data_IF_676277582685
#
_entry.id   IF_676277582685
#
_cell.length_a   1.000
_cell.length_b   1.000
_cell.length_c   1.000
_cell.angle_alpha   90.00
_cell.angle_beta   90.00
_cell.angle_gamma   90.00
#
_symmetry.space_group_name_H-M   'P 1'
#
loop_
_entity.id
_entity.type
_entity.pdbx_description
1 polymer ?
#
# COMPACT_ATOMS: atom_id res chain seq x y z
N UNK A 1 4.39 44.58 -18.57
CA UNK A 1 4.31 43.57 -18.61
C UNK A 1 3.29 42.58 -17.67
N UNK A 2 3.74 42.72 -16.30
CA UNK A 2 2.75 42.32 -15.17
C UNK A 2 0.82 42.45 -15.31
N UNK A 3 0.59 43.74 -16.11
CA UNK A 3 -0.69 44.00 -16.56
C UNK A 3 -1.10 42.57 -17.86
N UNK A 4 -0.31 42.32 -18.40
CA UNK A 4 -1.22 41.30 -19.71
C UNK A 4 -1.02 40.05 -19.60
N UNK A 5 -0.40 39.29 -17.87
CA UNK A 5 -0.43 38.29 -17.78
C UNK A 5 -1.28 37.79 -16.67
N UNK A 6 -1.78 38.90 -16.06
CA UNK A 6 -3.44 38.67 -15.12
C UNK A 6 -4.61 38.02 -16.04
N UNK A 7 -4.36 36.58 -15.09
CA UNK A 7 -5.97 35.55 -15.40
C UNK A 7 -5.72 34.66 -16.33
N UNK A 8 -3.89 34.36 -16.47
CA UNK A 8 -4.21 32.90 -17.42
C UNK A 8 -3.95 31.68 -16.43
N UNK A 9 -5.13 30.55 -17.09
CA UNK A 9 -5.13 29.26 -15.77
C UNK A 9 -4.31 28.98 -15.36
N UNK A 10 -2.98 28.92 -15.94
CA UNK A 10 -1.72 28.67 -15.58
C UNK A 10 -1.25 29.62 -14.10
N UNK A 11 -1.91 30.76 -14.36
CA UNK A 11 -1.27 31.95 -13.25
C UNK A 11 -1.75 31.49 -12.34
N UNK A 12 -3.27 31.13 -12.30
CA UNK A 12 -4.32 30.61 -11.27
C UNK A 12 -4.10 29.30 -10.61
N UNK A 13 -3.36 28.21 -11.31
CA UNK A 13 -3.13 27.11 -10.72
C UNK A 13 -2.03 27.12 -10.25
N UNK A 14 -1.20 28.16 -10.11
CA UNK A 14 0.29 28.39 -9.94
C UNK A 14 -0.08 28.90 -8.36
N UNK A 15 -0.68 30.29 -8.05
CA UNK A 15 -1.04 30.96 -7.24
C UNK A 15 -2.22 30.06 -6.54
N UNK A 16 -2.92 29.43 -6.68
CA UNK A 16 -3.65 28.19 -6.18
C UNK A 16 -2.59 27.44 -4.81
N UNK A 17 -1.60 27.17 -5.13
CA UNK A 17 -0.33 26.30 -4.51
C UNK A 17 0.07 26.99 -3.01
N UNK A 18 -0.41 26.32 -1.92
CA UNK A 18 0.06 27.72 -0.91
C UNK A 18 1.15 27.48 -0.50
N UNK A 19 2.59 27.53 -1.57
CA UNK A 19 3.78 27.45 -1.40
C UNK A 19 4.78 28.48 -1.37
N UNK A 20 6.19 28.83 -1.20
CA UNK A 20 7.09 27.24 -0.68
C UNK A 20 6.37 26.89 1.03
N UNK A 21 6.86 25.68 1.19
CA UNK A 21 5.94 25.19 2.17
C UNK A 21 7.38 24.68 3.15
N UNK A 22 6.96 25.58 4.21
CA UNK A 22 7.88 25.43 5.29
C UNK A 22 7.18 25.48 6.73
N UNK A 23 7.77 24.45 7.57
CA UNK A 23 7.25 23.93 9.39
C UNK A 23 6.97 25.27 9.59
N UNK A 24 7.41 26.46 9.63
CA UNK A 24 7.55 27.44 10.82
C UNK A 24 6.53 28.51 10.11
N UNK A 25 6.53 29.08 8.79
CA UNK A 25 5.39 29.83 7.83
C UNK A 25 4.07 28.80 7.42
N UNK A 26 4.07 28.03 7.18
CA UNK A 26 3.12 27.06 6.68
C UNK A 26 1.71 26.52 7.75
N UNK A 27 0.06 27.18 7.27
CA UNK A 27 -0.58 26.49 7.97
C UNK A 27 -0.82 25.07 7.77
N UNK A 28 -1.02 23.98 8.54
CA UNK A 28 -0.91 22.82 7.63
C UNK A 28 -2.21 22.72 7.45
N UNK A 29 -3.22 23.43 7.70
CA UNK A 29 -4.41 23.06 7.12
C UNK A 29 -4.48 23.06 5.38
N UNK A 30 -3.91 25.02 5.36
CA UNK A 30 -4.02 24.87 4.01
C UNK A 30 -3.23 23.97 2.79
N UNK A 31 -2.09 22.99 3.66
CA UNK A 31 -1.69 22.13 2.92
C UNK A 31 -2.66 20.74 3.02
N UNK A 32 -3.71 20.67 3.45
CA UNK A 32 -4.34 19.51 3.56
C UNK A 32 -5.68 19.72 2.81
N UNK A 33 -6.18 21.21 2.45
CA UNK A 33 -6.90 21.46 1.95
C UNK A 33 -6.92 21.76 0.44
N UNK A 34 -5.41 22.22 -0.11
CA UNK A 34 -4.96 21.48 -1.17
C UNK A 34 -4.82 20.46 -1.38
N UNK A 35 -4.33 19.44 -0.74
CA UNK A 35 -4.03 18.04 -1.42
C UNK A 35 -5.31 17.65 -1.22
N UNK A 36 -6.43 18.05 -0.44
CA UNK A 36 -7.51 16.80 -0.96
C UNK A 36 -8.40 17.86 -1.65
N UNK A 37 -8.12 19.18 -2.63
CA UNK A 37 -8.81 19.36 -3.85
C UNK A 37 -8.27 18.77 -5.02
N UNK A 38 -6.61 18.33 -5.22
CA UNK A 38 -6.10 18.02 -5.74
C UNK A 38 -6.40 16.43 -6.12
N UNK A 39 -6.85 15.71 -4.72
CA UNK A 39 -7.10 14.41 -4.54
C UNK A 39 -8.54 14.24 -5.55
N UNK A 40 -9.65 14.86 -5.27
CA UNK A 40 -10.80 15.47 -5.52
C UNK A 40 -10.47 15.74 -7.34
N UNK A 41 -10.06 16.81 -7.79
CA UNK A 41 -9.58 16.55 -9.48
C UNK A 41 -9.15 15.00 -10.00
N UNK A 42 -7.61 14.32 -9.24
CA UNK A 42 -7.25 13.19 -9.65
C UNK A 42 -8.93 12.33 -10.05
N UNK A 43 -9.57 12.19 -9.09
CA UNK A 43 -11.29 11.28 -9.23
C UNK A 43 -11.95 11.95 -10.43
N UNK A 44 -11.68 12.99 -10.80
CA UNK A 44 -12.63 13.60 -11.82
C UNK A 44 -12.05 13.98 -13.32
N UNK A 45 -10.75 13.41 -13.49
CA UNK A 45 -9.73 13.33 -14.19
C UNK A 45 -9.70 12.14 -15.08
N UNK A 46 -10.67 12.16 -16.68
CA UNK A 46 -10.37 11.09 -17.48
C UNK A 46 -8.79 10.97 -18.13
N UNK A 47 -8.21 11.57 -18.41
CA UNK A 47 -7.18 11.51 -19.27
C UNK A 47 -6.07 10.20 -18.06
N UNK A 48 -6.32 10.49 -16.87
CA UNK A 48 -4.90 9.71 -15.84
C UNK A 48 -5.56 8.25 -16.51
N UNK A 49 -4.34 7.27 -16.49
CA UNK A 49 -4.47 5.83 -16.33
C UNK A 49 -5.38 5.11 -15.37
N UNK A 50 -4.63 5.54 -13.72
CA UNK A 50 -5.31 4.89 -12.56
C UNK A 50 -5.55 6.08 -11.87
N UNK A 51 -6.66 6.52 -11.64
CA UNK A 51 -7.26 7.65 -10.65
C UNK A 51 -7.32 7.59 -9.29
N UNK A 52 -7.25 6.23 -9.23
CA UNK A 52 -7.32 5.39 -7.64
C UNK A 52 -6.07 6.04 -7.42
N UNK A 53 -5.08 5.46 -7.92
CA UNK A 53 -4.05 5.44 -7.46
C UNK A 53 -3.33 7.15 -7.30
N UNK A 54 -3.41 7.77 -8.35
CA UNK A 54 -3.00 9.18 -8.64
C UNK A 54 -3.68 9.83 -7.36
N UNK A 55 -4.77 9.43 -7.15
CA UNK A 55 -5.87 10.26 -5.95
C UNK A 55 -4.79 9.53 -4.39
N UNK A 56 -4.84 8.60 -4.37
CA UNK A 56 -3.97 7.77 -3.23
C UNK A 56 -2.64 8.47 -2.81
N UNK A 57 -1.90 9.63 -3.83
CA UNK A 57 -0.55 9.88 -3.26
C UNK A 57 -1.24 11.42 -3.13
N UNK A 58 -2.02 11.92 -2.96
CA UNK A 58 -2.59 12.95 -1.89
C UNK A 58 -3.21 12.75 -1.01
N UNK A 59 -3.62 11.36 -0.91
CA UNK A 59 -4.52 11.08 0.42
C UNK A 59 -3.11 10.84 1.13
N UNK A 60 -2.44 10.32 1.19
CA UNK A 60 -1.54 9.66 1.88
C UNK A 60 -0.42 11.16 2.05
N UNK A 61 -0.62 12.39 1.38
CA UNK A 61 -0.08 13.31 1.82
C UNK A 61 -1.18 13.79 3.32
N UNK A 62 -2.17 13.63 2.50
CA UNK A 62 -3.43 14.40 4.11
C UNK A 62 -3.03 13.31 4.93
N UNK A 63 -3.12 12.40 5.35
CA UNK A 63 -2.68 11.45 6.38
C UNK A 63 -1.75 11.96 6.71
N UNK A 64 -0.40 12.15 6.80
CA UNK A 64 0.53 12.37 7.09
C UNK A 64 0.72 14.06 7.90
N UNK A 65 0.03 14.56 7.01
CA UNK A 65 -0.60 16.02 7.97
C UNK A 65 -0.91 16.03 8.85
N UNK A 66 -2.63 15.40 8.72
CA UNK A 66 -3.09 15.09 9.98
C UNK A 66 -2.52 14.24 11.10
N UNK A 67 -1.38 13.35 10.68
CA UNK A 67 -0.95 12.32 11.76
C UNK A 67 0.79 13.27 12.08
N UNK A 68 0.59 14.39 11.68
CA UNK A 68 1.94 14.74 12.20
C UNK A 68 3.05 14.73 11.70
N UNK A 69 3.36 13.58 10.42
CA UNK A 69 4.51 12.82 9.52
C UNK A 69 4.58 11.99 10.14
N UNK A 70 3.88 11.37 11.13
CA UNK A 70 4.53 9.85 11.84
C UNK A 70 3.04 9.08 11.52
N UNK A 71 3.36 7.76 10.53
CA UNK A 71 2.21 6.90 9.93
C UNK A 71 2.35 5.57 10.88
N UNK A 72 1.51 4.85 11.10
CA UNK A 72 2.17 3.36 11.50
C UNK A 72 1.37 2.45 10.00
N UNK A 73 1.98 1.09 10.10
CA UNK A 73 1.55 0.12 8.62
C UNK A 73 -0.23 0.06 8.53
N UNK A 74 -0.60 0.37 9.99
CA UNK A 74 -2.25 0.08 10.45
C UNK A 74 -3.30 1.01 10.19
N UNK A 75 -2.58 2.27 9.60
CA UNK A 75 -3.31 3.52 9.24
C UNK A 75 -2.79 3.42 7.74
N UNK A 76 -2.20 2.86 7.16
CA UNK A 76 -1.87 3.27 5.93
C UNK A 76 -2.51 1.53 4.99
N UNK A 77 -2.93 1.01 6.09
CA UNK A 77 -3.86 -0.29 5.58
C UNK A 77 -5.03 0.41 5.38
N UNK A 78 -5.37 0.96 6.16
CA UNK A 78 -6.68 1.54 6.18
C UNK A 78 -7.46 2.48 4.66
N UNK A 79 -6.16 3.32 4.85
CA UNK A 79 -6.17 4.47 3.69
C UNK A 79 -5.89 3.70 2.04
N UNK A 80 -5.25 2.22 2.08
CA UNK A 80 -5.46 1.43 0.80
C UNK A 80 -6.78 0.86 0.64
N UNK A 81 -7.48 0.90 1.71
CA UNK A 81 -8.32 -0.32 1.91
C UNK A 81 -9.92 0.72 2.00
N UNK A 82 -9.69 1.38 2.00
CA UNK A 82 -10.89 2.79 2.46
C UNK A 82 -12.05 2.40 1.10
N UNK A 83 -11.54 2.25 -0.08
CA UNK A 83 -12.68 2.17 -1.58
C UNK A 83 -12.62 0.56 -1.79
N UNK A 84 -12.11 -0.21 -0.87
CA UNK A 84 -11.95 -1.91 -0.91
C UNK A 84 -13.77 -1.75 -0.65
N UNK A 85 -14.33 -2.25 -1.05
CA UNK A 85 -15.80 -3.32 -0.47
C UNK A 85 -15.26 -4.13 0.46
N UNK A 86 -14.68 -4.51 1.65
CA UNK A 86 -14.55 -5.50 2.13
C UNK A 86 -15.79 -7.16 1.64
N UNK A 87 -15.45 -7.41 0.99
CA UNK A 87 -16.13 -8.60 0.70
C UNK A 87 -16.35 -10.01 1.70
N UNK A 88 -15.53 -9.52 2.27
CA UNK A 88 -14.91 -10.87 3.72
C UNK A 88 -15.22 -10.33 4.73
N UNK A 89 -15.84 -9.07 5.04
CA UNK A 89 -17.03 -8.96 6.13
C UNK A 89 -18.29 -8.66 6.22
N UNK A 90 -18.99 -9.12 6.25
CA UNK A 90 -20.25 -8.87 6.62
C UNK A 90 -20.45 -8.34 7.71
N UNK A 91 -20.86 -6.84 7.79
CA UNK A 91 -21.13 -5.91 8.81
C UNK A 91 -20.32 -5.85 9.70
N UNK A 92 -19.21 -5.33 9.75
CA UNK A 92 -18.31 -4.66 10.75
C UNK A 92 -17.87 -3.46 10.35
N UNK A 93 -18.23 -2.16 11.10
CA UNK A 93 -17.62 -0.84 10.43
C UNK A 93 -16.21 -0.42 11.40
N UNK A 94 -15.06 0.33 11.32
CA UNK A 94 -14.11 0.24 11.98
C UNK A 94 -13.82 0.73 13.79
N UNK A 95 -15.25 1.28 13.36
CA UNK A 95 -15.66 1.80 14.93
C UNK A 95 -16.03 1.00 15.96
N UNK A 96 -16.09 -0.27 15.87
CA UNK A 96 -16.63 -1.68 16.92
C UNK A 96 -15.88 -2.58 16.89
N UNK A 97 -14.76 -2.56 16.65
CA UNK A 97 -13.62 -2.79 16.97
C UNK A 97 -13.36 -3.22 18.54
N UNK A 98 -14.11 -3.18 19.26
CA UNK A 98 -14.21 -3.96 20.60
C UNK A 98 -15.33 -4.58 21.48
N UNK A 99 -14.55 -5.86 22.30
CA UNK A 99 -15.50 -7.09 22.98
C UNK A 99 -15.46 -7.96 21.82
N UNK A 100 -14.53 -9.23 21.65
CA UNK A 100 -15.19 -10.53 21.46
C UNK A 100 -15.99 -10.87 22.88
N UNK A 101 -17.15 -11.04 22.84
CA UNK A 101 -18.36 -11.50 23.66
C UNK A 101 -17.98 -13.17 23.74
N UNK A 102 -17.53 -14.14 24.74
CA UNK A 102 -17.54 -15.45 24.68
C UNK A 102 -18.99 -16.23 24.83
N UNK A 103 -20.13 -15.29 24.85
CA UNK A 103 -21.42 -16.24 25.33
C UNK A 103 -21.95 -16.41 23.59
N UNK A 104 -22.09 -17.42 23.66
CA UNK A 104 -23.24 -18.44 22.70
C UNK A 104 -24.18 -17.88 23.25
N UNK A 105 -24.80 -17.40 22.31
CA UNK A 105 -26.02 -17.36 21.84
C UNK A 105 -26.55 -17.72 20.62
N UNK A 106 -27.23 -18.79 20.07
CA UNK A 106 -28.08 -19.18 19.14
C UNK A 106 -29.28 -18.33 18.61
N UNK A 107 -28.60 -17.78 17.60
CA UNK A 107 -29.92 -17.24 16.83
C UNK A 107 -30.92 -17.59 16.28
N UNK A 108 -32.03 -17.38 17.10
CA UNK A 108 -33.66 -18.12 16.71
C UNK A 108 -33.98 -18.09 15.44
N UNK A 109 -34.23 -19.26 14.82
CA UNK A 109 -34.79 -19.57 13.15
C UNK A 109 -36.20 -18.62 13.11
N UNK A 110 -36.49 -17.59 12.59
CA UNK A 110 -37.92 -17.34 11.60
C UNK A 110 -37.97 -18.61 10.38
N UNK A 111 -38.94 -19.10 10.52
CA UNK A 111 -39.43 -19.92 9.07
C UNK A 111 -39.70 -19.45 7.80
N UNK A 112 -39.02 -19.79 7.21
CA UNK A 112 -39.03 -19.82 5.66
C UNK A 112 -39.58 -20.96 4.87
N UNK A 113 -40.89 -21.51 4.42
CA UNK A 113 -41.46 -22.14 3.68
C UNK A 113 -40.64 -22.33 2.57
N UNK A 114 -40.96 -23.91 1.82
CA UNK A 114 -40.23 -24.41 0.79
C UNK A 114 -38.37 -24.30 0.35
N UNK A 115 -37.74 -25.45 0.79
CA UNK A 115 -36.84 -25.83 0.92
C UNK A 115 -36.14 -26.86 0.84
N UNK A 116 -37.26 -28.08 1.43
CA UNK A 116 -36.74 -29.42 1.87
C UNK A 116 -35.98 -30.13 1.19
N UNK A 117 -35.95 -29.92 -0.40
CA UNK A 117 -35.20 -30.50 -1.23
C UNK A 117 -33.61 -30.43 -1.86
N UNK A 118 -33.55 -28.96 -1.10
CA UNK A 118 -31.97 -28.43 -1.44
C UNK A 118 -31.45 -28.18 0.32
N UNK A 119 -32.35 -28.31 1.14
CA UNK A 119 -31.88 -28.80 2.34
C UNK A 119 -31.33 -30.02 2.67
N UNK A 120 -31.64 -30.92 1.89
CA UNK A 120 -31.59 -32.42 2.05
C UNK A 120 -30.08 -32.93 1.31
N UNK A 121 -29.74 -32.08 0.23
CA UNK A 121 -28.95 -32.50 -1.22
C UNK A 121 -27.59 -31.16 0.18
N UNK A 122 -28.02 -30.57 0.57
CA UNK A 122 -26.75 -30.20 1.27
C UNK A 122 -26.76 -30.99 2.34
N UNK A 123 -27.15 -31.33 3.17
CA UNK A 123 -27.09 -32.11 4.09
C UNK A 123 -26.01 -33.78 4.16
N UNK A 124 -26.38 -34.34 2.75
CA UNK A 124 -25.36 -35.39 2.71
C UNK A 124 -24.52 -35.22 1.81
N UNK A 125 -24.75 -34.44 1.09
CA UNK A 125 -22.85 -33.56 0.93
C UNK A 125 -22.08 -32.88 2.02
N UNK A 126 -22.67 -32.58 3.46
CA UNK A 126 -21.64 -32.09 4.30
C UNK A 126 -21.55 -33.58 5.35
N UNK A 127 -22.69 -34.25 5.12
CA UNK A 127 -21.99 -35.76 6.52
C UNK A 127 -21.30 -36.40 5.15
N UNK A 128 -21.06 -36.82 3.89
CA UNK A 128 -20.22 -37.34 3.39
C UNK A 128 -19.09 -36.81 3.32
N UNK A 129 -19.02 -35.43 3.32
CA UNK A 129 -17.54 -34.63 3.81
C UNK A 129 -16.87 -34.71 4.88
N UNK A 130 -18.00 -34.83 6.09
CA UNK A 130 -17.44 -35.46 7.35
C UNK A 130 -17.09 -36.46 7.56
N UNK A 131 -17.92 -37.83 6.83
CA UNK A 131 -17.24 -39.05 7.04
C UNK A 131 -15.65 -39.06 6.29
N UNK A 132 -15.80 -38.49 5.28
CA UNK A 132 -14.25 -38.36 4.86
C UNK A 132 -13.15 -37.87 5.43
N UNK A 133 -13.69 -36.50 6.58
CA UNK A 133 -12.49 -35.96 7.11
C UNK A 133 -12.14 -37.07 8.35
N UNK A 134 -13.10 -37.51 8.90
CA UNK A 134 -12.87 -38.33 9.82
C UNK A 134 -11.71 -40.00 9.15
N UNK A 135 -12.17 -40.17 8.54
CA UNK A 135 -11.39 -41.23 7.75
C UNK A 135 -9.89 -40.76 7.33
N UNK A 136 -9.59 -39.27 6.56
CA UNK A 136 -8.59 -39.54 6.59
C UNK A 136 -7.57 -39.01 8.66
N UNK A 137 -8.35 -39.17 9.45
CA UNK A 137 -8.17 -38.35 10.55
C UNK A 137 -7.31 -39.66 11.13
N UNK A 138 -8.18 -40.57 11.27
CA UNK A 138 -7.88 -42.32 11.25
C UNK A 138 -6.86 -42.51 10.70
N UNK A 139 -6.56 -42.88 9.34
CA UNK A 139 -5.29 -42.76 8.60
C UNK A 139 -3.78 -41.99 9.20
N UNK A 140 -4.54 -40.63 9.49
CA UNK A 140 -3.36 -40.09 10.20
C UNK A 140 -2.82 -41.04 11.79
N UNK A 141 -3.97 -41.40 12.71
CA UNK A 141 -3.72 -41.77 13.85
C UNK A 141 -2.82 -43.05 13.34
N UNK A 142 -3.06 -43.99 12.52
CA UNK A 142 -2.48 -45.01 12.35
C UNK A 142 -1.37 -44.63 11.91
N UNK A 143 -0.78 -44.00 10.97
CA UNK A 143 0.94 -43.67 10.68
C UNK A 143 1.27 -43.06 11.91
N UNK A 144 0.79 -42.77 12.54
CA UNK A 144 1.35 -41.91 14.08
C UNK A 144 1.99 -42.84 15.05
N UNK A 145 0.76 -43.73 15.47
CA UNK A 145 0.86 -45.27 16.13
C UNK A 145 1.93 -46.09 15.89
N UNK A 146 1.99 -46.01 14.57
CA UNK A 146 3.61 -46.87 14.04
C UNK A 146 5.18 -45.51 13.96
N UNK A 147 4.66 -44.43 14.22
CA UNK A 147 6.02 -43.96 14.37
C UNK A 147 5.97 -43.18 13.20
N UNK A 148 5.31 -43.38 12.13
CA UNK A 148 6.10 -42.90 11.34
C UNK A 148 5.54 -41.48 10.53
N UNK A 149 5.73 -40.42 11.57
CA UNK A 149 5.55 -38.93 11.62
C UNK A 149 5.71 -38.24 9.85
N UNK A 150 6.75 -38.91 8.96
CA UNK A 150 6.84 -38.22 7.88
C UNK A 150 5.73 -38.71 7.16
N UNK A 151 5.22 -39.75 7.27
CA UNK A 151 4.57 -40.52 6.30
C UNK A 151 2.63 -39.77 6.38
N UNK A 152 2.28 -39.70 7.84
CA UNK A 152 1.40 -38.61 8.81
C UNK A 152 1.24 -37.67 7.62
N UNK A 153 2.50 -36.88 8.12
CA UNK A 153 2.61 -35.39 7.25
C UNK A 153 2.19 -34.96 6.40
N UNK A 154 2.57 -36.01 5.11
CA UNK A 154 1.99 -36.19 3.67
C UNK A 154 0.62 -36.38 3.51
N UNK A 155 0.81 -37.46 4.45
CA UNK A 155 -1.50 -37.48 4.03
C UNK A 155 -1.82 -36.68 4.50
N UNK A 156 -1.54 -35.54 5.63
CA UNK A 156 -2.54 -34.60 6.73
C UNK A 156 -2.21 -33.54 5.62
N UNK A 157 -1.46 -33.33 5.17
CA UNK A 157 -1.14 -31.87 3.76
C UNK A 157 -1.93 -32.38 3.04
N UNK A 158 -2.21 -33.86 2.07
CA UNK A 158 -2.68 -34.37 0.76
C UNK A 158 -3.86 -34.03 0.80
N UNK A 159 -4.78 -34.16 1.90
CA UNK A 159 -6.32 -34.42 2.27
C UNK A 159 -6.67 -32.79 3.12
N UNK A 160 -5.77 -32.24 3.55
CA UNK A 160 -6.24 -30.70 3.70
C UNK A 160 -6.29 -30.95 5.59
N UNK A 161 -6.09 -31.50 6.13
CA UNK A 161 -5.63 -31.84 7.22
C UNK A 161 -4.86 -30.67 7.89
N UNK A 162 -5.03 -29.31 7.53
CA UNK A 162 -3.86 -28.25 7.76
C UNK A 162 -3.37 -28.41 9.62
N UNK A 163 -4.92 -28.55 10.33
CA UNK A 163 -4.49 -28.20 11.53
C UNK A 163 -3.57 -29.08 12.17
N UNK A 164 -4.03 -30.47 12.16
CA UNK A 164 -2.74 -31.31 12.55
C UNK A 164 -1.20 -31.55 11.68
N UNK A 165 -1.44 -31.25 10.61
CA UNK A 165 -0.30 -31.24 9.75
C UNK A 165 0.73 -30.28 10.46
N UNK A 166 0.16 -28.62 10.43
CA UNK A 166 0.68 -27.23 11.41
C UNK A 166 1.37 -27.97 12.51
N UNK A 167 0.52 -28.49 13.58
CA UNK A 167 0.94 -29.10 14.69
C UNK A 167 2.27 -30.10 15.05
N UNK A 168 1.90 -31.04 14.13
CA UNK A 168 2.67 -32.01 14.41
C UNK A 168 4.47 -31.68 13.63
N UNK A 169 4.17 -30.45 12.54
CA UNK A 169 5.51 -29.90 11.71
C UNK A 169 6.20 -28.98 12.74
N UNK A 170 5.41 -28.53 13.48
CA UNK A 170 6.03 -27.23 14.70
C UNK A 170 6.66 -27.70 15.51
N UNK A 171 6.44 -29.35 16.22
CA UNK A 171 7.41 -30.14 17.28
C UNK A 171 8.48 -30.73 16.17
N UNK A 172 8.55 -30.84 14.88
CA UNK A 172 9.88 -31.34 14.27
C UNK A 172 10.57 -30.51 14.01
N UNK A 173 11.93 -30.58 12.72
CA UNK A 173 12.86 -29.78 12.80
C UNK A 173 11.80 -28.20 11.72
N UNK A 174 12.81 -26.94 11.92
CA UNK A 174 12.51 -26.26 11.82
C UNK A 174 12.37 -26.16 9.79
N UNK A 175 13.31 -27.06 8.87
CA UNK A 175 12.96 -26.63 7.84
C UNK A 175 11.73 -27.67 7.27
N UNK A 176 11.31 -29.19 8.33
CA UNK A 176 10.00 -29.97 7.92
C UNK A 176 9.03 -28.70 8.54
N UNK A 177 9.08 -27.46 8.91
CA UNK A 177 8.08 -26.87 9.35
C UNK A 177 8.01 -25.24 8.59
N UNK A 178 9.17 -24.94 7.84
CA UNK A 178 8.83 -24.10 6.82
C UNK A 178 8.42 -24.57 5.94
N UNK A 179 8.45 -26.47 5.10
CA UNK A 179 7.77 -26.60 4.44
C UNK A 179 6.50 -26.82 4.10
N UNK A 180 6.01 -26.92 5.44
CA UNK A 180 4.49 -27.41 5.43
C UNK A 180 3.93 -25.97 5.59
N UNK A 181 4.48 -24.71 6.40
CA UNK A 181 4.15 -23.62 5.97
C UNK A 181 3.82 -22.85 5.07
N UNK A 182 4.96 -23.12 3.54
CA UNK A 182 4.83 -22.95 2.32
C UNK A 182 3.84 -23.68 1.96
N UNK A 183 3.50 -25.01 1.88
CA UNK A 183 2.73 -25.57 1.49
C UNK A 183 1.08 -25.16 1.36
N UNK A 184 0.96 -24.93 2.66
CA UNK A 184 -0.08 -24.49 3.22
C UNK A 184 -0.75 -22.91 2.88
N UNK A 185 0.45 -21.97 2.77
CA UNK A 185 0.03 -20.96 1.95
C UNK A 185 0.11 -21.14 0.36
N UNK A 186 0.47 -22.05 0.05
CA UNK A 186 0.31 -21.97 -1.11
C UNK A 186 -1.04 -23.00 -1.87
N UNK A 187 -1.82 -23.46 -0.65
CA UNK A 187 -3.07 -24.13 -0.98
C UNK A 187 -4.14 -23.35 -0.98
N UNK A 188 -4.11 -21.75 -0.57
CA UNK A 188 -5.14 -20.93 -0.84
C UNK A 188 -5.08 -20.04 -2.04
N UNK A 189 -6.15 -19.61 -2.23
CA UNK A 189 -6.33 -19.01 -3.73
C UNK A 189 -4.89 -17.92 -4.22
N UNK A 190 -4.25 -18.13 -5.33
CA UNK A 190 -3.32 -17.15 -5.08
C UNK A 190 -3.28 -15.77 -5.38
N UNK A 191 -4.50 -15.19 -5.50
CA UNK A 191 -5.03 -13.62 -5.11
C UNK A 191 -5.53 -13.13 -3.62
N UNK A 192 -5.34 -14.67 -2.79
CA UNK A 192 -5.90 -13.99 -1.76
C UNK A 192 -4.65 -13.71 -0.68
N UNK A 193 -5.49 -12.02 -0.15
CA UNK A 193 -4.16 -11.13 0.79
C UNK A 193 -3.45 -12.42 2.34
N UNK A 194 -4.35 -13.55 2.08
CA UNK A 194 -4.05 -14.51 3.34
C UNK A 194 -3.06 -15.31 2.82
N UNK A 195 -2.78 -15.64 1.52
CA UNK A 195 -1.47 -16.16 1.19
C UNK A 195 -0.22 -15.27 1.07
N UNK A 196 -0.61 -13.93 0.75
CA UNK A 196 0.71 -13.02 1.40
C UNK A 196 1.26 -12.87 2.35
N UNK A 197 0.43 -13.07 3.42
CA UNK A 197 1.08 -12.75 4.74
C UNK A 197 1.66 -13.75 5.09
N UNK A 198 0.76 -15.15 4.89
CA UNK A 198 2.06 -16.37 5.10
C UNK A 198 3.16 -16.62 4.71
N UNK A 199 3.59 -16.32 3.13
CA UNK A 199 5.02 -16.13 2.76
C UNK A 199 5.82 -15.27 3.21
N UNK A 200 5.11 -14.15 3.42
CA UNK A 200 6.19 -12.90 4.46
C UNK A 200 6.47 -14.24 6.01
N UNK A 201 5.52 -14.63 6.74
CA UNK A 201 6.12 -15.35 7.72
C UNK A 201 7.02 -16.31 7.88
N UNK A 202 6.60 -16.72 7.00
CA UNK A 202 7.74 -18.18 5.81
C UNK A 202 8.91 -17.54 5.50
N UNK A 203 9.43 -16.02 5.91
CA UNK A 203 10.66 -15.60 5.47
C UNK A 203 10.66 -15.20 3.73
N UNK A 204 9.76 -15.45 3.00
CA UNK A 204 9.55 -16.04 1.31
C UNK A 204 9.27 -14.41 0.50
N UNK A 205 9.23 -13.97 0.05
CA UNK A 205 9.09 -12.82 -1.12
C UNK A 205 7.39 -13.34 -1.69
N UNK A 206 6.68 -12.69 -1.39
CA UNK A 206 5.41 -13.10 -1.89
C UNK A 206 4.61 -13.26 -3.17
N UNK A 207 4.10 -13.84 -4.01
CA UNK A 207 3.62 -14.14 -5.17
C UNK A 207 3.22 -12.57 -5.83
N UNK A 208 2.49 -11.98 -4.93
CA UNK A 208 1.96 -10.90 -5.06
C UNK A 208 2.99 -9.79 -6.03
N UNK A 209 4.07 -9.83 -4.86
CA UNK A 209 5.33 -8.86 -5.01
C UNK A 209 5.55 -8.64 -7.11
N UNK A 210 5.15 -9.94 -7.92
CA UNK A 210 5.81 -9.83 -9.50
C UNK A 210 4.30 -10.21 -9.83
N UNK A 211 3.22 -10.10 -9.34
CA UNK A 211 2.01 -10.83 -10.26
C UNK A 211 0.83 -9.52 -10.04
N UNK A 212 0.96 -8.83 -9.14
CA UNK A 212 0.06 -7.60 -8.90
C UNK A 212 -0.72 -6.71 -9.94
N UNK A 213 -1.88 -6.41 -10.06
CA UNK A 213 -2.05 -5.53 -11.40
C UNK A 213 -2.25 -5.84 -12.16
N UNK A 214 -2.46 -7.76 -12.94
CA UNK A 214 -2.88 -8.20 -14.13
C UNK A 214 -4.18 -8.39 -13.86
N UNK A 215 -5.00 -8.30 -14.59
CA UNK A 215 -6.65 -8.82 -15.00
C UNK A 215 -7.04 -10.42 -13.56
N UNK A 216 -5.84 -10.65 -14.21
CA UNK A 216 -6.25 -12.21 -13.11
C UNK A 216 -5.60 -12.37 -11.76
N UNK A 217 -4.84 -11.68 -11.28
CA UNK A 217 -4.41 -11.39 -10.21
C UNK A 217 -5.08 -10.59 -9.32
N UNK A 218 -5.77 -9.65 -9.96
CA UNK A 218 -6.48 -8.48 -9.00
C UNK A 218 -5.80 -7.26 -8.65
N UNK A 219 -6.49 -6.71 -7.98
CA UNK A 219 -5.66 -5.49 -7.27
C UNK A 219 -4.43 -5.74 -6.00
N UNK A 220 -3.87 -4.60 -5.84
CA UNK A 220 -2.16 -4.57 -5.23
C UNK A 220 -2.19 -4.06 -4.08
N UNK A 221 -3.36 -3.62 -3.83
CA UNK A 221 -3.83 -2.74 -2.58
C UNK A 221 -3.87 -3.31 -1.52
N UNK A 222 -4.66 -4.56 -1.85
CA UNK A 222 -4.99 -6.06 0.36
C UNK A 222 -4.32 -6.36 0.24
N UNK A 223 -3.06 -6.50 -0.91
CA UNK A 223 -1.49 -7.40 -0.61
C UNK A 223 -0.45 -6.36 0.40
N UNK A 224 -0.46 -5.33 -0.37
CA UNK A 224 0.63 -4.10 0.36
C UNK A 224 -0.04 -4.06 2.10
N UNK A 225 -1.69 -3.70 1.68
CA UNK A 225 -2.01 -3.50 3.11
C UNK A 225 -1.76 -4.33 4.61
N UNK A 226 -1.54 -5.85 3.46
CA UNK A 226 -1.10 -7.19 4.35
C UNK A 226 0.26 -6.89 4.73
N UNK A 227 1.13 -6.72 3.96
CA UNK A 227 2.33 -6.62 4.06
C UNK A 227 2.59 -5.53 4.83
N UNK A 228 2.03 -4.18 4.85
CA UNK A 228 2.38 -3.06 6.57
C UNK A 228 1.69 -3.67 7.59
N UNK A 229 0.41 -4.15 7.52
CA UNK A 229 -0.05 -4.79 8.88
C UNK A 229 0.59 -5.69 9.97
N UNK A 230 1.47 -6.15 9.12
CA UNK A 230 1.86 -7.06 9.70
C UNK A 230 3.27 -7.37 9.33
N UNK A 231 3.89 -6.43 9.58
CA UNK A 231 5.56 -6.13 9.26
C UNK A 231 6.19 -7.03 10.55
N UNK A 232 6.99 -7.56 10.22
CA UNK A 232 7.77 -8.36 11.23
C UNK A 232 9.12 -7.68 11.91
N UNK A 233 10.04 -8.71 12.33
CA UNK A 233 11.55 -8.24 12.65
C UNK A 233 12.49 -8.21 11.12
N UNK A 234 11.87 -8.92 10.25
CA UNK A 234 12.79 -9.23 9.25
C UNK A 234 12.18 -7.94 7.93
N UNK A 235 12.76 -6.19 8.44
CA UNK A 235 12.34 -5.24 7.48
C UNK A 235 13.13 -5.57 6.19
N UNK A 236 14.07 -6.48 5.94
CA UNK A 236 14.95 -6.47 4.45
C UNK A 236 14.18 -6.97 3.31
N UNK A 237 13.29 -8.20 3.74
CA UNK A 237 12.40 -9.16 2.91
C UNK A 237 11.12 -7.99 2.55
N UNK A 238 10.47 -7.44 3.99
CA UNK A 238 9.27 -6.81 3.64
C UNK A 238 9.57 -5.57 2.52
N UNK A 239 10.65 -4.70 2.82
CA UNK A 239 11.01 -3.42 1.92
C UNK A 239 11.31 -3.89 0.91
N UNK A 240 12.33 -5.26 0.26
CA UNK A 240 12.41 -5.85 -0.62
C UNK A 240 10.99 -6.49 -1.39
N UNK A 241 9.89 -6.89 -0.63
CA UNK A 241 8.62 -6.62 -1.46
C UNK A 241 8.18 -6.14 -1.72
N UNK A 242 8.16 -4.92 -1.31
CA UNK A 242 7.21 -3.31 -1.32
C UNK A 242 8.22 -2.99 -2.36
N UNK A 243 9.39 -3.01 -2.82
CA UNK A 243 10.04 -2.41 -3.96
C UNK A 243 9.82 -3.16 -5.09
N UNK A 244 9.72 -4.62 -4.87
CA UNK A 244 9.19 -5.85 -6.30
C UNK A 244 8.03 -5.40 -6.84
N UNK A 245 6.92 -4.75 -5.54
CA UNK A 245 5.59 -4.75 -6.24
C UNK A 245 5.64 -3.23 -6.92
N UNK A 246 6.08 -2.53 -6.42
CA UNK A 246 6.48 -1.12 -7.19
C UNK A 246 7.47 -1.54 -8.82
N UNK A 247 8.52 -2.13 -8.78
CA UNK A 247 8.95 -2.26 -9.74
C UNK A 247 7.56 -3.30 -10.72
N UNK A 248 7.35 -4.08 -10.55
CA UNK A 248 6.12 -4.96 -11.04
C UNK A 248 5.11 -3.89 -11.35
N UNK A 249 4.35 -3.05 -11.46
CA UNK A 249 3.32 -1.71 -11.38
C UNK A 249 4.24 -1.12 -12.02
N UNK A 250 5.03 -0.24 -12.22
CA UNK A 250 6.01 0.58 -12.81
C UNK A 250 5.99 -0.32 -14.37
N UNK A 251 5.91 -1.75 -14.49
CA UNK A 251 6.68 -2.40 -16.22
C UNK A 251 5.29 -2.43 -16.61
N UNK A 252 3.82 -1.95 -15.87
CA UNK A 252 2.73 -2.20 -16.36
C UNK A 252 2.09 -1.20 -16.62
N UNK A 253 2.93 0.14 -16.05
CA UNK A 253 2.35 1.71 -16.76
C UNK A 253 1.77 2.15 -15.53
N UNK A 254 1.93 1.48 -14.22
CA UNK A 254 0.51 1.82 -13.17
C UNK A 254 1.74 2.60 -12.32
N UNK A 255 2.56 4.25 -12.58
CA UNK A 255 3.22 4.54 -12.34
C UNK A 255 3.06 5.22 -10.84
N UNK A 256 1.96 6.00 -10.81
CA UNK A 256 0.78 5.90 -9.32
C UNK A 256 1.25 5.54 -8.29
N UNK A 257 0.71 4.16 -8.71
CA UNK A 257 0.72 3.04 -7.87
C UNK A 257 1.98 2.51 -7.39
N UNK A 258 3.62 2.08 -8.48
CA UNK A 258 4.85 2.40 -8.26
C UNK A 258 5.67 2.94 -7.35
N UNK A 259 5.22 4.34 -7.75
CA UNK A 259 5.32 5.39 -6.30
C UNK A 259 5.03 5.20 -4.82
N UNK A 260 3.64 4.81 -4.88
CA UNK A 260 2.90 4.74 -3.34
C UNK A 260 3.89 3.31 -3.37
N UNK A 261 4.09 2.28 -3.74
CA UNK A 261 4.82 1.44 -3.11
C UNK A 261 6.38 1.60 -3.05
N UNK A 262 7.24 2.56 -3.64
CA UNK A 262 8.29 3.19 -3.06
C UNK A 262 8.53 4.01 -2.30
N UNK A 263 7.17 4.79 -2.02
CA UNK A 263 7.60 5.47 -0.92
C UNK A 263 7.04 4.67 0.40
N UNK A 264 5.83 3.62 0.75
CA UNK A 264 6.21 2.79 1.82
C UNK A 264 7.33 1.92 1.99
N UNK A 265 7.90 1.81 1.24
CA UNK A 265 9.53 1.45 1.01
C UNK A 265 10.66 2.10 1.59
N UNK A 266 9.83 3.30 1.92
CA UNK A 266 11.38 4.80 2.14
C UNK A 266 12.64 4.63 1.27
N UNK A 267 11.96 4.59 -0.63
CA UNK A 267 13.33 4.52 -1.32
C UNK A 267 13.41 6.07 -1.27
N UNK A 268 14.84 6.43 -1.39
CA UNK A 268 15.39 7.56 -1.17
C UNK A 268 15.01 8.20 -2.78
N UNK A 269 14.52 9.52 -2.76
CA UNK A 269 14.78 10.57 -3.83
C UNK A 269 15.74 10.67 -4.78
N UNK A 270 16.18 10.03 -6.00
CA UNK A 270 17.13 10.18 -6.43
C UNK A 270 17.51 11.04 -7.49
N UNK A 271 18.37 10.80 -9.15
CA UNK A 271 18.66 12.32 -9.93
C UNK A 271 18.04 11.73 -11.11
N UNK A 272 17.44 12.90 -11.56
CA UNK A 272 16.51 12.92 -12.95
C UNK A 272 17.22 11.77 -13.95
N UNK A 273 18.75 11.99 -14.25
CA UNK A 273 19.46 11.77 -15.18
C UNK A 273 19.96 9.85 -14.87
N UNK A 274 19.83 9.40 -13.34
CA UNK A 274 19.92 7.79 -13.36
C UNK A 274 18.98 7.75 -13.58
N UNK A 275 18.80 6.14 -14.60
CA UNK A 275 17.75 6.10 -15.38
C UNK A 275 17.24 4.65 -14.02
N UNK A 276 18.33 4.21 -13.36
CA UNK A 276 18.15 3.56 -12.32
C UNK A 276 17.66 3.83 -11.22
N UNK A 277 16.93 4.69 -11.21
CA UNK A 277 16.25 5.68 -10.19
C UNK A 277 14.99 5.31 -9.88
N UNK A 278 14.19 5.14 -8.81
CA UNK A 278 12.79 4.75 -8.12
C UNK A 278 11.92 5.83 -8.60
N UNK A 279 12.55 6.85 -7.99
CA UNK A 279 11.70 8.12 -7.30
C UNK A 279 12.44 8.96 -7.46
N UNK A 280 11.99 10.08 -7.99
CA UNK A 280 12.61 12.08 -8.42
C UNK A 280 11.88 12.43 -8.16
N UNK A 281 10.56 12.71 -8.96
CA UNK A 281 9.40 13.62 -8.31
C UNK A 281 7.92 12.49 -7.83
N UNK A 282 7.57 12.88 -7.51
CA UNK A 282 5.65 11.89 -7.08
C UNK A 282 5.22 12.41 -8.39
N UNK A 283 4.39 10.94 -8.93
CA UNK A 283 3.53 10.99 -10.10
C UNK A 283 4.28 11.33 -11.22
N UNK A 284 5.76 11.44 -11.35
CA UNK A 284 6.60 11.72 -12.78
C UNK A 284 7.32 10.88 -13.02
N UNK A 285 7.36 10.47 -14.26
CA UNK A 285 8.03 9.41 -14.98
C UNK A 285 9.23 10.18 -15.46
N UNK A 286 10.35 9.85 -14.81
CA UNK A 286 11.85 10.36 -15.40
C UNK A 286 12.18 9.49 -16.57
N UNK A 287 11.92 8.94 -16.78
CA UNK A 287 12.36 8.17 -18.12
C UNK A 287 11.55 9.22 -19.48
N UNK A 288 10.80 9.99 -19.67
CA UNK A 288 10.23 11.23 -20.01
C UNK A 288 11.28 12.18 -20.53
N UNK A 289 11.07 13.19 -21.60
CA UNK A 289 11.98 14.33 -21.64
C UNK A 289 11.61 15.53 -20.56
N UNK A 290 12.75 15.90 -20.24
CA UNK A 290 12.94 17.00 -18.99
C UNK A 290 11.57 17.86 -18.88
N UNK A 291 11.31 18.71 -20.08
CA UNK A 291 10.25 19.17 -19.57
C UNK A 291 8.61 18.54 -19.19
N UNK A 292 8.42 17.21 -20.24
CA UNK A 292 7.19 16.54 -19.77
C UNK A 292 7.41 15.89 -18.16
N UNK A 293 8.68 15.58 -17.44
CA UNK A 293 8.59 14.86 -16.58
C UNK A 293 8.86 15.85 -15.15
N UNK A 294 9.49 17.15 -15.47
CA UNK A 294 9.18 17.96 -14.75
C UNK A 294 7.97 19.00 -14.39
N UNK A 295 6.87 18.42 -14.12
CA UNK A 295 5.65 18.99 -14.19
C UNK A 295 5.30 19.71 -12.95
N UNK A 296 4.38 20.94 -12.96
CA UNK A 296 3.73 22.00 -12.11
C UNK A 296 3.46 20.90 -10.75
N UNK A 297 2.68 20.15 -11.31
CA UNK A 297 1.88 19.02 -10.29
C UNK A 297 3.09 18.05 -9.59
N UNK A 298 3.98 17.53 -10.40
CA UNK A 298 5.36 16.76 -9.59
C UNK A 298 5.80 17.37 -8.79
N UNK A 299 6.32 19.06 -9.01
CA UNK A 299 6.89 19.74 -8.44
C UNK A 299 5.92 19.90 -6.94
N UNK A 300 4.76 20.43 -7.23
CA UNK A 300 3.72 20.64 -6.13
C UNK A 300 3.39 19.16 -5.29
N UNK A 301 3.43 18.50 -5.94
CA UNK A 301 2.98 17.16 -5.19
C UNK A 301 4.07 16.40 -4.34
N UNK A 302 5.34 16.51 -4.90
CA UNK A 302 6.76 16.42 -3.78
C UNK A 302 6.66 17.19 -2.94
N UNK A 303 7.11 18.77 -3.10
CA UNK A 303 6.66 19.40 -1.74
C UNK A 303 6.00 19.52 -0.96
N UNK A 304 4.24 18.61 -1.09
CA UNK A 304 3.57 18.72 -0.28
C UNK A 304 4.10 17.40 0.60
N UNK A 305 4.55 16.39 -0.01
CA UNK A 305 5.14 15.23 0.72
C UNK A 305 6.28 15.42 1.63
N UNK A 306 7.19 16.52 1.06
CA UNK A 306 8.39 16.79 1.89
C UNK A 306 7.91 17.53 3.19
N UNK A 307 7.12 18.63 3.20
CA UNK A 307 6.43 19.33 4.21
C UNK A 307 5.24 18.49 5.14
N UNK A 308 5.14 17.26 4.75
CA UNK A 308 4.36 16.32 5.50
C UNK A 308 5.05 15.44 6.14
N UNK A 309 6.28 14.83 5.83
CA UNK A 309 7.39 14.36 6.47
C UNK A 309 8.21 15.54 7.49
N UNK A 310 8.50 16.90 7.30
CA UNK A 310 9.09 17.53 8.20
C UNK A 310 8.26 17.92 9.36
N UNK A 311 6.85 17.50 9.39
CA UNK A 311 6.23 17.65 10.49
C UNK A 311 6.74 16.78 11.57
N UNK A 312 6.73 15.22 11.20
CA UNK A 312 7.36 14.29 12.02
C UNK A 312 8.89 14.82 12.77
N UNK A 313 9.27 13.77 14.02
CA UNK A 313 9.95 13.75 14.98
C UNK A 313 11.25 13.92 14.01
N UNK A 314 11.56 12.94 12.80
CA UNK A 314 12.69 12.88 12.36
C UNK A 314 12.52 13.44 10.83
N UNK A 315 12.86 14.85 10.80
CA UNK A 315 12.37 15.54 9.28
C UNK A 315 13.70 14.57 8.03
N UNK A 316 12.89 14.65 7.08
CA UNK A 316 13.42 13.86 6.23
C UNK A 316 13.62 14.99 4.98
N UNK A 317 15.11 15.48 4.86
CA UNK A 317 14.98 16.60 3.43
C UNK A 317 15.31 15.81 2.47
N UNK A 318 14.76 16.34 1.43
CA UNK A 318 15.46 15.80 0.29
C UNK A 318 15.79 16.90 -0.61
N UNK A 319 17.56 16.56 -0.48
CA UNK A 319 18.98 17.59 -1.45
C UNK A 319 18.71 17.81 -2.54
N UNK A 320 18.26 16.81 -3.31
CA UNK A 320 18.30 16.84 -4.97
C UNK A 320 16.82 17.23 -5.52
N UNK A 321 15.90 17.77 -4.48
CA UNK A 321 14.79 18.12 -4.75
C UNK A 321 14.88 19.56 -4.87
N UNK A 322 16.02 20.74 -4.42
CA UNK A 322 15.91 21.39 -4.55
C UNK A 322 15.92 22.46 -5.79
N UNK A 323 16.38 21.61 -7.17
CA UNK A 323 16.83 21.72 -8.23
C UNK A 323 15.53 22.28 -8.96
N UNK A 324 14.23 21.35 -8.19
CA UNK A 324 13.15 20.91 -9.22
C UNK A 324 12.49 22.40 -8.13
N UNK A 325 12.20 22.60 -6.79
CA UNK A 325 11.71 24.11 -6.39
C UNK A 325 12.21 25.42 -7.27
N UNK A 326 13.94 25.16 -7.57
CA UNK A 326 14.42 26.17 -8.70
C UNK A 326 13.80 26.67 -9.83
N UNK A 327 13.51 25.52 -10.08
CA UNK A 327 12.78 25.18 -11.47
C UNK A 327 11.14 26.15 -11.20
N UNK A 328 11.10 25.67 -10.06
CA UNK A 328 9.23 26.40 -10.03
C UNK A 328 9.04 27.75 -9.49
N UNK A 329 10.36 27.99 -9.21
CA UNK A 329 10.56 29.22 -8.65
C UNK A 329 10.41 30.18 -9.78
N UNK A 330 11.45 29.59 -11.04
CA UNK A 330 11.56 30.43 -12.09
C UNK A 330 10.21 30.17 -12.96
N UNK A 331 9.54 29.37 -12.96
CA UNK A 331 7.82 29.43 -14.05
C UNK A 331 7.19 30.42 -13.18
N UNK A 332 6.98 30.80 -11.61
CA UNK A 332 6.35 31.53 -11.41
C UNK A 332 6.71 33.10 -11.26
N UNK A 333 8.31 33.52 -11.97
CA UNK A 333 9.07 34.68 -12.11
C UNK A 333 7.85 35.02 -13.64
N UNK A 334 8.54 34.10 -14.35
CA UNK A 334 7.56 33.80 -15.57
C UNK A 334 6.66 34.38 -16.00
N UNK A 335 5.63 33.45 -14.65
CA UNK A 335 4.00 34.24 -14.73
C UNK A 335 3.78 35.59 -13.89
N UNK A 336 4.78 36.44 -13.87
CA UNK A 336 4.42 37.27 -12.92
C UNK A 336 3.92 37.08 -11.30
N UNK A 337 4.04 36.17 -10.42
CA UNK A 337 4.14 35.75 -9.28
C UNK A 337 5.58 35.93 -8.36
N UNK A 338 5.87 37.11 -8.91
CA UNK A 338 6.82 37.54 -8.38
C UNK A 338 7.74 37.53 -6.50
N UNK A 339 6.41 37.83 -6.43
CA UNK A 339 7.03 37.87 -4.66
C UNK A 339 7.15 36.23 -4.20
N UNK A 340 6.18 35.10 -4.50
CA UNK A 340 6.07 34.05 -4.37
C UNK A 340 7.93 33.12 -5.05
N UNK A 341 7.85 33.99 -5.90
CA UNK A 341 9.48 33.08 -6.32
C UNK A 341 10.40 33.78 -5.55
N UNK A 342 10.60 34.71 -5.17
CA UNK A 342 11.37 35.25 -4.25
C UNK A 342 11.38 34.70 -2.90
N UNK A 343 10.46 34.57 -2.40
CA UNK A 343 10.28 33.49 -0.74
C UNK A 343 10.40 31.95 -1.25
N UNK A 344 10.33 31.70 -2.57
CA UNK A 344 11.43 30.15 -2.96
C UNK A 344 12.49 30.22 -3.01
N UNK A 345 13.46 31.41 -3.40
CA UNK A 345 14.72 31.53 -3.46
C UNK A 345 15.34 31.63 -1.79
N UNK A 346 14.68 31.95 -1.38
CA UNK A 346 14.85 32.50 0.11
C UNK A 346 15.01 31.27 1.15
N UNK A 347 13.63 30.53 0.54
CA UNK A 347 13.57 28.92 1.37
C UNK A 347 14.61 27.84 1.11
N UNK A 348 15.00 27.88 -0.52
CA UNK A 348 16.18 27.13 -1.10
C UNK A 348 17.49 27.34 -0.04
N UNK A 349 18.08 28.95 -0.24
CA UNK A 349 19.22 29.14 0.29
C UNK A 349 19.29 28.55 1.31
N UNK A 350 18.59 29.09 2.35
CA UNK A 350 17.92 28.49 3.73
C UNK A 350 18.88 26.55 3.79
N UNK A 351 18.06 25.85 3.14
CA UNK A 351 18.09 24.27 2.47
C UNK A 351 19.45 23.96 2.41
N UNK A 352 20.09 24.76 1.37
CA UNK A 352 21.38 24.85 0.42
C UNK A 352 22.69 25.57 1.89
N UNK A 353 22.96 26.01 2.49
CA UNK A 353 23.25 26.48 3.78
C UNK A 353 22.78 25.43 4.95
N UNK A 354 22.22 24.46 5.09
CA UNK A 354 22.21 23.94 5.85
C UNK A 354 22.58 22.24 5.78
N UNK A 355 22.53 22.03 3.92
CA UNK A 355 23.28 21.19 4.04
C UNK A 355 24.21 21.10 2.34
N UNK A 356 25.27 21.59 2.71
CA UNK A 356 25.96 22.07 1.42
C UNK A 356 26.22 21.30 0.54
N UNK A 357 25.97 19.74 0.76
CA UNK A 357 26.28 18.77 -0.48
C UNK A 357 24.91 18.48 -1.07
N UNK A 358 23.86 18.76 -1.05
CA UNK A 358 22.91 19.09 -2.06
C UNK A 358 23.41 19.35 -3.56
#
# INVERSE_FOLDING_TARGET
MEIVMQHSSEQEEMRAFPGPLTKDDTHKVDVINYAQNKATRCSQNDALIDKESARLLWDFVVLLCRQNGTVVGTDIAELLLQDHKTVWLPGKSPNEANLIDFTNEAVEHMPEESGEAQLSFLTDSLIATIDSLEKETERFRELLLYGRKKDALESAMKHGLWGHALLLASKMDSRTHARVMTRFANSLPINDPLQTVYQLMSGRMPAASTCCGDEKWGDWRPHLAMVLSNLTNNMDVESRTIITMGDTLASKGLLDAAHFCYLMAQEGFGVYTKKTTKLVLIGANHSLPFLKFASNEAIQRTETYEYAQSLGTQPCSLPNFQVFKFLYACRLAEVGLIAQAFHYCEVISKAILTNPSC
#
